data_IF_863084963263
#
_entry.id   IF_863084963263
#
_cell.length_a   1.000
_cell.length_b   1.000
_cell.length_c   1.000
_cell.angle_alpha   90.00
_cell.angle_beta   90.00
_cell.angle_gamma   90.00
#
_symmetry.space_group_name_H-M   'P 1'
#
loop_
_entity.id
_entity.type
_entity.pdbx_description
1 polymer ?
#
# COMPACT_ATOMS: atom_id res chain seq x y z
N UNK A 1 37.50 17.46 2.08
CA UNK A 1 37.58 17.96 1.01
C UNK A 1 35.87 17.51 0.91
N UNK A 2 35.25 18.58 0.71
CA UNK A 2 33.90 18.66 -0.11
C UNK A 2 33.31 17.75 -1.42
N UNK A 3 32.79 16.52 -1.42
CA UNK A 3 32.92 15.99 -2.97
C UNK A 3 31.86 16.92 -3.34
N UNK A 4 32.46 16.78 -5.15
CA UNK A 4 31.70 17.26 -5.51
C UNK A 4 30.83 16.54 -6.05
N UNK A 5 29.72 17.32 -6.16
CA UNK A 5 28.26 16.71 -6.54
C UNK A 5 28.07 15.73 -7.44
N UNK A 6 28.65 15.69 -8.69
CA UNK A 6 28.16 14.59 -9.21
C UNK A 6 28.81 13.13 -8.94
N UNK A 7 30.23 13.38 -8.06
CA UNK A 7 30.57 12.08 -7.24
C UNK A 7 29.53 11.63 -6.10
N UNK A 8 28.79 12.98 -4.99
CA UNK A 8 27.98 12.16 -4.83
C UNK A 8 26.77 11.32 -5.54
N UNK A 9 26.12 12.05 -6.18
CA UNK A 9 25.56 11.15 -7.45
C UNK A 9 25.43 10.02 -7.52
N UNK A 10 26.76 10.02 -8.46
CA UNK A 10 27.23 8.27 -8.79
C UNK A 10 27.28 7.38 -7.33
N UNK A 11 27.99 7.89 -6.48
CA UNK A 11 28.24 6.69 -5.38
C UNK A 11 26.28 6.42 -5.06
N UNK A 12 25.19 7.61 -4.77
CA UNK A 12 24.18 6.96 -4.66
C UNK A 12 23.43 6.33 -5.74
N UNK A 13 23.60 6.33 -7.03
CA UNK A 13 23.46 5.40 -7.92
C UNK A 13 23.96 4.29 -7.93
N UNK A 14 25.12 4.20 -7.49
CA UNK A 14 25.84 2.91 -7.27
C UNK A 14 25.23 1.90 -6.30
N UNK A 15 24.89 2.55 -4.79
CA UNK A 15 24.08 2.36 -3.51
C UNK A 15 22.78 1.94 -4.13
N UNK A 16 22.27 2.37 -4.79
CA UNK A 16 20.61 2.11 -5.46
C UNK A 16 20.26 0.80 -6.25
N UNK A 17 21.39 0.64 -7.09
CA UNK A 17 21.73 -1.20 -7.92
C UNK A 17 22.20 -1.87 -6.93
N UNK A 18 22.71 -1.64 -6.01
CA UNK A 18 23.27 -2.59 -5.18
C UNK A 18 22.46 -2.95 -3.95
N UNK A 19 21.30 -2.36 -3.52
CA UNK A 19 20.34 -2.44 -2.60
C UNK A 19 19.41 -2.99 -3.29
N UNK A 20 19.27 -4.52 -2.94
CA UNK A 20 18.17 -5.05 -3.75
C UNK A 20 16.52 -4.19 -2.69
N UNK A 21 16.16 -4.08 -1.68
CA UNK A 21 15.20 -3.31 -1.03
C UNK A 21 15.09 -2.00 -0.86
N UNK A 22 15.91 -1.45 -0.98
CA UNK A 22 15.76 -0.02 -1.14
C UNK A 22 15.73 1.03 -2.14
N UNK A 23 16.72 0.38 -2.96
CA UNK A 23 17.65 1.32 -4.56
C UNK A 23 15.96 2.06 -5.21
N UNK A 24 14.95 1.99 -5.17
CA UNK A 24 13.92 2.17 -5.64
C UNK A 24 13.58 3.85 -5.34
N UNK A 25 13.76 4.19 -3.72
CA UNK A 25 14.08 5.50 -3.43
C UNK A 25 15.01 6.19 -3.84
N UNK A 26 15.37 6.01 -4.52
CA UNK A 26 16.56 7.47 -4.91
C UNK A 26 16.08 8.74 -5.63
N UNK A 27 15.01 8.19 -6.24
CA UNK A 27 14.23 9.42 -7.06
C UNK A 27 13.51 10.32 -5.73
N UNK A 28 13.52 9.92 -4.67
CA UNK A 28 12.40 10.29 -4.13
C UNK A 28 13.07 11.00 -2.39
N UNK A 29 13.91 10.34 -2.12
CA UNK A 29 14.77 11.05 -0.78
C UNK A 29 15.70 10.09 -0.71
N UNK A 30 17.03 10.54 -0.99
CA UNK A 30 18.54 9.69 -0.82
C UNK A 30 18.96 9.12 0.78
N UNK A 31 18.53 9.87 1.18
CA UNK A 31 18.82 9.57 3.20
C UNK A 31 17.88 8.33 3.17
N UNK A 32 16.63 7.80 2.60
CA UNK A 32 15.67 6.98 2.99
C UNK A 32 16.31 5.25 2.32
N UNK A 33 17.27 5.91 1.17
CA UNK A 33 18.03 4.89 0.53
C UNK A 33 19.10 4.40 1.48
N UNK A 34 19.94 5.61 1.85
CA UNK A 34 21.37 4.92 2.81
C UNK A 34 20.59 4.83 4.27
N UNK A 35 19.58 5.06 4.81
CA UNK A 35 19.22 4.28 5.84
C UNK A 35 18.74 2.90 5.68
N UNK A 36 17.73 2.34 4.69
CA UNK A 36 17.71 0.98 4.52
C UNK A 36 18.62 0.34 3.98
N UNK A 37 19.15 0.70 3.22
CA UNK A 37 20.72 -0.60 2.58
C UNK A 37 21.30 -0.33 4.37
N UNK A 38 21.55 0.38 4.62
CA UNK A 38 22.42 0.30 5.97
C UNK A 38 21.89 -0.59 6.94
N UNK A 39 20.16 -0.23 6.78
CA UNK A 39 19.14 -1.67 7.83
C UNK A 39 19.87 -3.34 7.05
N UNK A 40 19.82 -3.09 6.09
CA UNK A 40 19.95 -4.60 4.76
C UNK A 40 21.04 -4.72 5.03
N UNK A 41 21.62 -3.96 4.79
CA UNK A 41 23.27 -4.53 5.00
C UNK A 41 24.01 -5.27 6.27
N UNK A 42 23.86 -5.09 7.64
CA UNK A 42 23.67 -4.85 8.90
C UNK A 42 22.97 -5.91 9.22
N UNK A 43 21.74 -6.37 9.21
CA UNK A 43 20.73 -6.95 9.70
C UNK A 43 21.52 -8.36 10.35
N UNK A 44 22.31 -9.52 9.71
CA UNK A 44 22.94 -10.58 10.12
C UNK A 44 24.13 -10.19 10.98
N UNK A 45 24.81 -9.05 10.36
CA UNK A 45 26.49 -8.71 10.97
C UNK A 45 26.56 -7.83 12.17
N UNK A 46 25.55 -7.21 12.15
CA UNK A 46 25.41 -6.15 13.22
C UNK A 46 23.83 -5.76 13.56
N UNK A 47 23.65 -6.42 14.43
CA UNK A 47 21.47 -6.03 14.48
C UNK A 47 21.54 -4.60 15.41
N UNK A 48 22.76 -4.53 16.31
CA UNK A 48 22.85 -3.12 16.80
C UNK A 48 22.17 -2.21 16.15
N UNK A 49 23.47 -1.74 15.17
CA UNK A 49 23.43 -1.09 13.87
C UNK A 49 21.77 -0.74 13.16
N UNK A 50 22.25 -2.13 12.69
CA UNK A 50 20.89 -2.21 11.51
C UNK A 50 19.39 -1.67 12.30
N UNK A 51 19.33 -2.05 13.65
CA UNK A 51 17.96 -1.06 14.60
C UNK A 51 18.90 0.05 14.62
N UNK A 52 19.43 0.54 15.07
CA UNK A 52 19.52 1.90 14.63
C UNK A 52 19.74 3.07 13.65
N UNK A 53 19.98 2.20 12.37
CA UNK A 53 19.83 2.57 11.50
C UNK A 53 18.16 2.67 10.91
N UNK A 54 17.73 1.75 11.54
CA UNK A 54 15.97 1.71 10.89
C UNK A 54 15.57 2.89 11.86
N UNK A 55 15.94 3.29 12.90
CA UNK A 55 15.32 4.24 13.91
C UNK A 55 15.44 5.55 12.59
N UNK A 56 16.97 6.17 12.22
CA UNK A 56 16.90 6.79 11.34
C UNK A 56 16.41 7.09 10.55
N UNK A 57 16.13 6.00 9.13
CA UNK A 57 14.99 6.12 8.53
C UNK A 57 13.37 6.31 8.53
N UNK A 58 13.09 5.73 10.13
CA UNK A 58 11.74 5.82 10.42
C UNK A 58 11.76 7.51 10.75
N UNK A 59 13.01 8.67 11.34
CA UNK A 59 12.94 9.80 11.24
C UNK A 59 12.98 10.69 10.41
N UNK A 60 14.01 10.34 9.42
CA UNK A 60 13.42 10.99 8.16
C UNK A 60 12.71 11.03 7.24
N UNK A 61 11.65 9.41 7.09
CA UNK A 61 10.76 9.38 6.55
C UNK A 61 9.74 10.26 7.10
N UNK A 62 9.52 10.84 8.23
CA UNK A 62 8.34 11.36 8.97
C UNK A 62 8.44 12.71 9.02
N UNK A 63 10.15 13.35 8.45
CA UNK A 63 10.58 13.96 8.64
C UNK A 63 9.96 14.29 6.76
N UNK A 64 9.98 13.70 6.02
CA UNK A 64 9.95 14.10 4.34
C UNK A 64 8.36 13.95 4.48
N UNK A 65 7.21 13.33 5.31
CA UNK A 65 6.09 13.17 5.25
C UNK A 65 5.50 14.44 5.71
N UNK A 66 6.16 14.97 6.56
CA UNK A 66 6.22 16.68 6.91
C UNK A 66 6.25 17.33 6.00
N UNK A 67 7.09 17.58 5.63
CA UNK A 67 7.12 18.55 4.59
C UNK A 67 6.39 18.34 3.52
N UNK A 68 5.98 16.95 2.80
CA UNK A 68 5.37 16.66 1.74
C UNK A 68 3.91 17.57 2.04
N UNK A 69 3.19 16.82 3.74
CA UNK A 69 2.04 17.28 3.82
C UNK A 69 1.77 18.72 4.40
N UNK A 70 2.95 19.51 3.73
CA UNK A 70 3.13 20.98 4.55
C UNK A 70 2.99 20.95 6.52
N UNK A 71 2.73 19.59 7.06
CA UNK A 71 2.89 19.70 8.81
C UNK A 71 4.19 19.57 9.26
N UNK A 72 3.81 20.91 9.75
CA UNK A 72 4.93 21.25 10.81
C UNK A 72 5.42 20.48 11.75
N UNK A 73 6.22 19.55 11.74
CA UNK A 73 6.73 18.49 13.03
C UNK A 73 7.38 19.49 14.41
N UNK A 74 7.12 18.96 15.25
CA UNK A 74 7.69 19.09 16.66
C UNK A 74 9.54 19.02 16.64
N UNK A 75 10.13 19.53 16.88
CA UNK A 75 12.15 19.18 17.51
C UNK A 75 11.47 17.79 18.51
N UNK A 76 12.50 16.81 18.59
CA UNK A 76 12.90 15.49 19.42
C UNK A 76 11.63 14.90 19.82
N UNK A 77 10.22 14.96 19.79
CA UNK A 77 9.64 14.05 20.20
C UNK A 77 8.66 13.35 19.27
N UNK A 78 9.38 12.48 18.83
CA UNK A 78 8.48 11.23 17.93
C UNK A 78 7.08 10.92 17.93
N UNK A 79 6.98 10.72 19.21
CA UNK A 79 5.27 10.41 18.90
C UNK A 79 4.61 11.61 18.70
N UNK A 80 4.56 12.76 19.00
CA UNK A 80 4.00 13.75 19.29
C UNK A 80 4.00 13.93 17.58
N UNK A 81 5.16 13.68 16.77
CA UNK A 81 5.12 13.69 15.30
C UNK A 81 4.50 12.52 14.53
N UNK A 82 4.26 11.83 15.42
CA UNK A 82 3.05 10.49 14.69
C UNK A 82 2.09 11.10 15.16
N UNK A 83 1.81 11.52 15.93
CA UNK A 83 0.53 12.07 16.44
C UNK A 83 -0.11 13.06 15.31
N UNK A 84 0.71 13.97 15.07
CA UNK A 84 0.27 15.42 14.09
C UNK A 84 0.28 14.67 12.71
N UNK A 85 1.02 13.33 12.37
CA UNK A 85 0.95 13.19 10.70
C UNK A 85 -0.41 11.86 10.79
N UNK A 86 -0.59 11.68 11.73
CA UNK A 86 -2.36 10.80 11.94
C UNK A 86 -3.17 11.99 11.54
N UNK A 87 -3.24 12.53 12.39
CA UNK A 87 -3.93 13.77 12.55
C UNK A 87 -4.37 14.53 11.68
N UNK A 88 -2.85 15.04 10.49
CA UNK A 88 -2.96 15.54 9.57
C UNK A 88 -3.55 14.69 8.16
N UNK A 89 -3.68 13.11 8.31
CA UNK A 89 -3.91 12.13 7.41
C UNK A 89 -3.32 11.15 6.97
N UNK A 90 -1.61 12.09 7.05
CA UNK A 90 -0.85 11.29 6.31
C UNK A 90 -0.76 9.35 6.93
N UNK A 91 -0.51 9.61 7.92
CA UNK A 91 -0.35 7.93 8.77
C UNK A 91 -1.83 7.04 8.85
N UNK A 92 -2.24 6.53 7.93
CA UNK A 92 -2.75 5.37 7.96
C UNK A 92 -2.73 4.64 9.29
N UNK A 93 -3.51 3.63 9.55
CA UNK A 93 -3.34 3.18 10.62
C UNK A 93 -2.52 2.03 10.65
N UNK A 94 -2.13 1.24 9.47
CA UNK A 94 -0.84 -0.11 9.20
C UNK A 94 -0.04 1.04 9.50
N UNK A 95 -0.13 1.80 8.39
CA UNK A 95 1.44 2.72 8.72
C UNK A 95 2.26 3.09 9.67
N UNK A 96 0.95 3.71 10.34
CA UNK A 96 1.75 4.32 11.92
C UNK A 96 2.22 3.23 13.05
N UNK A 97 1.32 1.99 12.90
CA UNK A 97 1.86 0.60 13.34
C UNK A 97 3.35 0.30 12.52
N UNK A 98 3.73 0.33 11.58
CA UNK A 98 5.05 -0.32 11.06
C UNK A 98 6.20 1.26 11.60
N UNK A 99 5.21 2.59 11.92
CA UNK A 99 6.42 3.66 12.71
C UNK A 99 6.65 3.31 13.94
N UNK A 100 5.87 2.68 14.93
CA UNK A 100 5.96 2.41 16.06
C UNK A 100 6.84 1.25 16.66
N UNK A 101 6.53 0.33 15.91
CA UNK A 101 7.75 -0.62 15.93
C UNK A 101 9.24 -0.27 16.12
N UNK A 102 9.41 0.56 15.10
CA UNK A 102 10.75 1.11 14.79
C UNK A 102 11.09 2.16 15.85
N UNK A 103 10.57 2.23 16.65
CA UNK A 103 10.77 3.48 17.98
C UNK A 103 10.34 2.64 19.01
N UNK A 104 9.56 1.52 19.50
CA UNK A 104 8.81 0.75 20.83
C UNK A 104 9.23 -0.42 20.67
N UNK A 105 9.42 -0.87 19.05
CA UNK A 105 9.45 -2.73 19.44
C UNK A 105 11.27 -2.93 20.74
N UNK A 106 10.42 -3.48 21.44
CA UNK A 106 11.67 -3.76 22.60
C UNK A 106 12.01 -5.31 22.40
N UNK A 107 11.73 -6.23 21.25
CA UNK A 107 11.49 -7.40 20.77
C UNK A 107 11.32 -8.42 21.71
N UNK A 108 10.65 -7.56 22.97
CA UNK A 108 10.29 -8.89 23.93
C UNK A 108 10.80 -10.18 24.36
N UNK A 109 10.68 -11.36 23.99
CA UNK A 109 11.78 -12.52 23.96
C UNK A 109 12.30 -12.68 22.37
N UNK A 110 12.51 -12.01 21.50
CA UNK A 110 13.18 -12.21 20.60
C UNK A 110 14.90 -11.76 20.64
N UNK A 111 15.63 -12.77 20.23
CA UNK A 111 16.93 -11.79 19.89
C UNK A 111 17.42 -10.73 19.46
N UNK A 112 18.50 -9.82 19.21
CA UNK A 112 18.94 -8.71 18.39
C UNK A 112 19.33 -9.17 16.96
N UNK A 113 19.22 -10.09 16.26
CA UNK A 113 18.83 -10.32 14.76
C UNK A 113 17.51 -10.94 14.74
N UNK A 114 16.37 -11.45 15.38
CA UNK A 114 15.10 -11.43 14.89
C UNK A 114 14.50 -9.96 14.65
N UNK A 115 14.96 -9.08 15.78
CA UNK A 115 14.76 -7.71 16.24
C UNK A 115 15.30 -6.77 14.62
N UNK A 116 16.52 -6.70 14.64
CA UNK A 116 16.97 -6.45 13.12
C UNK A 116 16.03 -6.63 12.00
N UNK A 117 15.85 -8.34 11.71
CA UNK A 117 15.55 -8.40 10.74
C UNK A 117 14.07 -8.52 10.49
N UNK A 118 13.50 -8.38 11.66
CA UNK A 118 12.01 -7.58 12.34
C UNK A 118 11.60 -6.01 11.62
N UNK A 119 12.54 -5.36 11.78
CA UNK A 119 12.74 -3.74 11.81
C UNK A 119 13.41 -4.02 10.37
N UNK A 120 14.19 -4.22 9.36
CA UNK A 120 14.47 -3.87 8.17
C UNK A 120 13.14 -4.54 7.48
N UNK A 121 12.43 -5.42 7.48
CA UNK A 121 11.19 -5.80 7.08
C UNK A 121 10.07 -4.54 7.58
N UNK A 122 9.85 -4.00 8.33
CA UNK A 122 8.98 -2.74 8.53
C UNK A 122 9.48 -1.19 8.37
N UNK A 123 10.73 -1.12 7.61
CA UNK A 123 11.49 -0.42 6.98
C UNK A 123 11.14 -0.40 5.62
N UNK A 124 11.21 -2.03 5.12
CA UNK A 124 10.78 -2.04 3.48
C UNK A 124 9.48 -1.89 3.34
N UNK A 125 8.53 -2.36 4.18
CA UNK A 125 7.03 -1.69 4.09
C UNK A 125 6.36 -0.02 4.33
N UNK A 126 7.11 0.16 4.88
CA UNK A 126 7.24 1.79 4.85
C UNK A 126 7.31 2.47 3.53
N UNK A 127 8.94 2.04 2.84
CA UNK A 127 9.09 2.43 1.45
C UNK A 127 8.13 2.27 0.44
N UNK A 128 7.92 0.95 0.68
CA UNK A 128 7.05 0.59 -0.70
C UNK A 128 5.48 1.24 -0.45
N UNK A 129 4.89 1.82 0.72
CA UNK A 129 3.94 2.18 0.97
C UNK A 129 4.28 3.63 0.69
N UNK A 130 5.38 4.31 0.72
CA UNK A 130 5.86 5.36 0.60
C UNK A 130 6.13 6.11 -0.92
N UNK A 131 6.14 4.64 -1.32
CA UNK A 131 6.87 5.14 -3.31
C UNK A 131 5.06 4.65 -3.69
N UNK A 132 4.33 3.90 -3.14
CA UNK A 132 2.99 3.74 -3.99
C UNK A 132 2.41 5.12 -3.51
N UNK A 133 2.66 5.68 -2.43
CA UNK A 133 1.59 6.91 -2.10
C UNK A 133 2.16 8.13 -3.13
N UNK A 134 3.19 8.17 -3.51
CA UNK A 134 4.09 9.15 -4.16
C UNK A 134 3.88 9.16 -6.00
N UNK A 135 4.11 7.77 -6.28
CA UNK A 135 3.95 7.67 -7.90
C UNK A 135 2.78 6.92 -7.98
N UNK A 136 1.51 6.55 -7.36
CA UNK A 136 0.37 6.20 -7.56
C UNK A 136 0.60 4.83 -8.08
N UNK A 137 2.20 3.74 -8.44
CA UNK A 137 2.00 2.97 -8.49
C UNK A 137 1.25 1.39 -7.73
N UNK A 138 0.66 0.73 -8.33
CA UNK A 138 0.34 -0.76 -7.68
C UNK A 138 0.66 -1.25 -7.94
N UNK A 139 2.01 -1.67 -8.45
CA UNK A 139 2.70 -2.86 -8.45
C UNK A 139 2.79 -3.60 -6.99
N UNK A 140 2.74 -5.16 -6.85
CA UNK A 140 3.20 -5.49 -5.38
C UNK A 140 5.04 -5.13 -5.36
N UNK A 141 5.48 -5.33 -3.99
CA UNK A 141 7.01 -5.18 -4.06
C UNK A 141 7.18 -6.31 -2.63
N UNK A 142 8.30 -6.77 -3.11
CA UNK A 142 8.60 -8.12 -2.48
C UNK A 142 9.54 -7.89 -2.07
N UNK A 143 9.82 -8.07 -0.41
CA UNK A 143 11.35 -7.89 -0.05
C UNK A 143 12.31 -9.49 0.04
N UNK A 144 13.16 -8.74 -0.82
CA UNK A 144 14.69 -9.82 -0.97
C UNK A 144 15.33 -10.08 -0.11
N UNK A 145 15.22 -11.35 0.10
CA UNK A 145 16.64 -11.95 1.10
C UNK A 145 17.89 -11.76 0.19
N UNK A 146 18.63 -10.70 -0.03
CA UNK A 146 20.25 -10.85 -0.67
C UNK A 146 20.87 -11.75 0.18
N UNK A 147 22.01 -11.91 -0.84
CA UNK A 147 22.76 -13.90 -0.12
C UNK A 147 24.15 -12.62 0.44
N UNK A 148 24.97 -13.67 1.25
CA UNK A 148 26.17 -12.57 1.84
C UNK A 148 27.11 -12.23 1.15
N UNK A 149 26.98 -12.43 0.07
CA UNK A 149 28.24 -11.57 -1.01
C UNK A 149 27.47 -10.47 -1.14
N UNK A 150 26.44 -10.09 -1.65
CA UNK A 150 25.89 -9.11 -1.64
C UNK A 150 25.48 -8.31 -0.99
N UNK A 151 25.20 -8.66 0.50
CA UNK A 151 25.44 -7.45 1.65
C UNK A 151 26.31 -7.13 1.89
N UNK A 152 28.01 -7.86 1.38
CA UNK A 152 29.19 -7.50 2.31
C UNK A 152 29.57 -6.29 0.54
N UNK A 153 28.97 -6.56 -0.32
CA UNK A 153 29.25 -5.09 -1.33
C UNK A 153 28.64 -4.26 -1.25
N UNK A 154 27.01 -4.37 -0.33
CA UNK A 154 26.46 -3.11 -0.13
C UNK A 154 26.46 -2.37 1.49
N UNK A 155 27.58 -3.70 2.28
CA UNK A 155 28.21 -3.33 3.32
C UNK A 155 29.22 -1.93 2.88
N UNK A 156 30.14 -1.95 1.85
CA UNK A 156 30.85 -1.31 1.30
C UNK A 156 30.55 0.13 0.68
N UNK A 157 29.49 -0.05 -0.17
CA UNK A 157 29.19 0.84 -0.24
C UNK A 157 28.19 2.03 0.54
N UNK A 158 27.66 1.70 1.72
CA UNK A 158 26.89 1.97 2.85
C UNK A 158 28.07 3.10 3.55
N UNK A 159 29.47 2.09 3.74
CA UNK A 159 30.61 2.77 4.44
C UNK A 159 30.93 3.77 3.70
N UNK A 160 31.30 4.35 2.68
CA UNK A 160 31.63 4.95 1.82
C UNK A 160 30.58 6.44 1.70
N UNK A 161 29.33 6.09 1.77
CA UNK A 161 28.24 7.45 2.06
C UNK A 161 28.43 7.88 3.26
N UNK A 162 28.53 6.80 4.13
CA UNK A 162 28.30 7.39 5.48
C UNK A 162 29.57 8.29 6.25
N UNK A 163 30.28 8.42 5.92
CA UNK A 163 31.55 9.27 6.02
C UNK A 163 30.58 10.75 6.06
N UNK A 164 29.77 10.51 4.94
CA UNK A 164 28.86 12.35 4.60
C UNK A 164 27.90 12.52 5.14
N UNK A 165 27.78 11.40 6.39
CA UNK A 165 26.35 10.99 6.68
C UNK A 165 25.95 12.96 7.65
N UNK A 166 26.61 13.26 8.26
CA UNK A 166 26.55 14.31 9.39
C UNK A 166 26.23 15.81 8.20
N UNK A 167 26.66 16.01 6.60
CA UNK A 167 26.72 16.68 5.74
C UNK A 167 25.41 16.59 5.35
N UNK A 168 25.17 15.37 4.81
CA UNK A 168 23.67 15.07 4.60
C UNK A 168 22.27 15.43 5.02
N UNK A 169 22.49 14.97 6.57
CA UNK A 169 21.30 14.93 7.50
C UNK A 169 21.56 16.45 7.41
N UNK A 170 22.39 17.20 7.62
CA UNK A 170 22.16 18.83 7.72
C UNK A 170 21.22 19.64 6.67
N UNK A 171 21.71 19.33 5.33
CA UNK A 171 20.91 19.18 4.58
C UNK A 171 19.75 19.12 3.92
N UNK A 172 19.37 17.78 3.98
CA UNK A 172 18.17 17.48 4.53
C UNK A 172 17.29 18.08 5.08
N UNK A 173 17.76 18.19 6.97
CA UNK A 173 17.28 19.03 7.68
C UNK A 173 16.85 20.36 7.32
N UNK A 174 17.53 21.45 6.52
CA UNK A 174 17.54 22.56 6.15
C UNK A 174 16.21 22.45 4.80
N UNK A 175 15.93 21.37 4.10
CA UNK A 175 15.21 21.13 2.71
C UNK A 175 14.06 20.88 3.61
N UNK A 176 13.89 20.04 4.52
CA UNK A 176 12.85 19.00 5.22
C UNK A 176 11.75 20.40 5.94
N UNK A 177 12.25 21.62 5.77
CA UNK A 177 11.19 22.57 6.49
C UNK A 177 10.05 22.72 5.50
N UNK A 178 8.67 22.58 6.24
CA UNK A 178 7.62 22.35 5.60
C UNK A 178 7.08 23.59 4.60
N UNK A 179 6.71 23.60 4.02
CA UNK A 179 6.21 24.44 3.01
C UNK A 179 4.56 24.82 3.41
N UNK A 180 4.08 25.34 2.70
CA UNK A 180 2.80 25.75 2.73
C UNK A 180 2.01 25.34 1.35
N UNK A 181 1.12 24.40 2.07
CA UNK A 181 0.57 23.17 0.15
C UNK A 181 -0.78 23.86 0.53
N UNK A 182 -1.06 23.55 -1.13
CA UNK A 182 -2.75 24.25 -0.70
C UNK A 182 -3.50 22.93 -0.42
N UNK A 183 -5.05 23.15 -0.49
CA UNK A 183 -5.57 22.01 0.14
C UNK A 183 -6.12 20.77 -0.08
N UNK A 184 -6.53 21.05 -2.05
CA UNK A 184 -6.50 20.37 -2.91
C UNK A 184 -5.50 19.28 -3.05
N UNK A 185 -3.95 19.91 -2.67
CA UNK A 185 -2.82 19.04 -2.81
C UNK A 185 -2.81 18.35 -1.64
N UNK A 186 -2.70 18.72 -0.44
CA UNK A 186 -2.73 18.03 0.64
C UNK A 186 -4.38 16.91 0.84
N UNK A 187 -5.43 16.87 0.20
CA UNK A 187 -6.56 16.36 0.12
C UNK A 187 -5.88 15.04 -0.54
N UNK A 188 -5.46 15.52 -2.02
CA UNK A 188 -4.87 14.61 -2.87
C UNK A 188 -3.99 13.61 -1.81
N UNK A 189 -2.94 14.02 -1.17
CA UNK A 189 -1.88 13.44 -0.60
C UNK A 189 -2.72 12.54 0.21
N UNK A 190 -3.31 13.01 1.14
CA UNK A 190 -3.94 11.80 1.76
C UNK A 190 -4.61 10.84 1.70
N UNK A 191 -5.59 10.94 0.33
CA UNK A 191 -5.92 9.66 -0.48
C UNK A 191 -4.56 8.63 -0.66
N UNK A 192 -3.88 9.44 -1.49
CA UNK A 192 -3.52 8.62 -2.00
C UNK A 192 -2.11 8.01 -1.03
N UNK A 193 -1.86 8.65 -0.11
CA UNK A 193 -1.58 8.19 1.23
C UNK A 193 -2.37 6.51 2.28
N UNK A 194 -3.31 7.18 2.09
CA UNK A 194 -4.65 6.08 2.47
C UNK A 194 -4.66 5.21 1.50
N UNK A 195 -4.81 5.38 0.57
CA UNK A 195 -4.83 4.32 -0.62
C UNK A 195 -3.60 3.31 -0.75
N UNK A 196 -2.44 4.11 -0.56
CA UNK A 196 -1.37 2.82 -0.57
C UNK A 196 -0.92 2.18 0.45
N UNK A 197 -1.09 2.48 1.10
CA UNK A 197 -1.73 1.88 2.83
C UNK A 197 -2.19 0.39 2.61
N UNK A 198 -3.05 0.12 1.85
CA UNK A 198 -3.38 -0.73 1.18
C UNK A 198 -3.10 -2.18 0.42
N UNK A 199 -2.45 -3.05 0.59
CA UNK A 199 -1.45 -3.84 -0.02
C UNK A 199 -2.32 -3.86 -1.79
N UNK A 200 -1.90 -3.75 -2.43
CA UNK A 200 -2.68 -4.33 -3.86
C UNK A 200 -2.77 -5.89 -3.85
N UNK A 201 -4.17 -6.29 -3.86
CA UNK A 201 -4.56 -7.15 -3.39
C UNK A 201 -4.94 -8.21 -4.82
N UNK A 202 -3.99 -9.20 -5.09
CA UNK A 202 -4.54 -10.12 -6.61
C UNK A 202 -5.90 -10.29 -6.70
N UNK A 203 -6.06 -10.71 -8.08
CA UNK A 203 -7.85 -10.51 -8.43
C UNK A 203 -8.40 -11.55 -7.86
N UNK A 204 -7.97 -12.36 -7.99
CA UNK A 204 -8.82 -13.46 -6.37
C UNK A 204 -8.48 -13.26 -5.49
N UNK A 205 -7.69 -12.62 -4.65
CA UNK A 205 -7.77 -11.62 -3.32
C UNK A 205 -8.96 -10.71 -3.41
N UNK A 206 -9.40 -10.10 -4.48
CA UNK A 206 -10.26 -8.87 -4.58
C UNK A 206 -11.70 -9.29 -4.35
N UNK A 207 -12.00 -10.11 -5.10
CA UNK A 207 -13.22 -11.10 -4.73
C UNK A 207 -13.47 -11.16 -3.78
N UNK A 208 -12.51 -12.40 -2.99
CA UNK A 208 -12.37 -12.82 -1.70
C UNK A 208 -13.19 -11.76 -0.77
N UNK A 209 -12.04 -10.64 -0.98
CA UNK A 209 -12.53 -9.25 -0.09
C UNK A 209 -13.76 -8.65 -0.24
N UNK A 210 -13.81 -8.50 -1.26
CA UNK A 210 -15.66 -7.89 -1.40
C UNK A 210 -16.30 -8.92 -1.18
N UNK A 211 -16.89 -10.36 -0.94
CA UNK A 211 -17.30 -11.35 -0.22
C UNK A 211 -17.35 -10.69 1.18
N UNK A 212 -16.47 -10.86 1.30
CA UNK A 212 -16.50 -10.51 3.15
C UNK A 212 -16.81 -8.94 3.49
N UNK A 213 -16.92 -8.12 2.94
CA UNK A 213 -17.20 -7.03 2.98
C UNK A 213 -18.83 -7.19 2.59
N UNK A 214 -19.29 -7.75 1.87
CA UNK A 214 -20.50 -8.19 1.76
C UNK A 214 -21.52 -8.81 3.03
N UNK A 215 -20.88 -9.83 3.49
CA UNK A 215 -21.30 -10.99 4.45
C UNK A 215 -21.20 -10.06 5.84
N UNK A 216 -20.39 -9.37 6.03
CA UNK A 216 -20.16 -7.97 7.17
C UNK A 216 -21.46 -6.94 6.94
N UNK A 217 -21.73 -6.93 5.67
CA UNK A 217 -23.03 -5.72 5.32
C UNK A 217 -24.17 -6.36 5.80
N UNK A 218 -24.48 -7.98 5.95
CA UNK A 218 -25.43 -8.45 6.13
C UNK A 218 -25.89 -9.28 4.83
N UNK A 219 -25.33 -9.61 3.94
CA UNK A 219 -25.28 -10.17 3.16
C UNK A 219 -25.40 -11.82 3.24
N UNK A 220 -26.07 -12.54 2.80
CA UNK A 220 -25.46 -14.04 3.00
C UNK A 220 -24.87 -14.86 1.48
N UNK A 221 -23.63 -14.92 1.26
CA UNK A 221 -22.81 -14.86 0.71
C UNK A 221 -22.76 -16.40 0.38
N UNK A 222 -23.29 -17.04 -1.19
CA UNK A 222 -23.34 -18.34 -1.89
C UNK A 222 -22.42 -18.20 -2.40
N UNK A 223 -21.36 -19.73 -2.46
CA UNK A 223 -20.37 -20.14 -2.87
C UNK A 223 -20.50 -20.67 -4.36
N UNK A 224 -19.49 -20.81 -5.18
CA UNK A 224 -19.77 -21.91 -6.44
C UNK A 224 -20.85 -22.81 -6.73
N UNK A 225 -21.57 -22.80 -7.31
CA UNK A 225 -22.35 -24.53 -7.27
C UNK A 225 -23.72 -24.15 -6.31
N UNK A 226 -23.78 -23.42 -5.59
CA UNK A 226 -24.66 -23.15 -4.03
C UNK A 226 -26.13 -22.46 -4.73
N UNK A 227 -26.72 -22.42 -5.48
CA UNK A 227 -27.36 -21.11 -6.29
C UNK A 227 -29.17 -21.90 -6.10
N UNK A 228 -28.97 -23.39 -5.73
CA UNK A 228 -30.22 -23.64 -5.33
C UNK A 228 -30.38 -22.76 -3.76
N UNK A 229 -29.57 -22.44 -2.96
CA UNK A 229 -29.94 -22.04 -1.91
C UNK A 229 -30.48 -20.29 -1.45
N UNK A 230 -30.71 -19.85 -3.08
CA UNK A 230 -30.98 -18.64 -3.02
C UNK A 230 -31.99 -18.04 -2.46
N UNK A 231 -32.90 -18.45 -1.31
CA UNK A 231 -34.29 -18.49 -0.57
C UNK A 231 -33.66 -18.52 0.33
N UNK A 232 -32.50 -18.80 0.65
CA UNK A 232 -31.98 -19.33 2.40
C UNK A 232 -31.89 -17.81 3.04
N UNK A 233 -31.51 -16.54 2.72
CA UNK A 233 -32.06 -15.44 3.20
C UNK A 233 -32.79 -14.27 2.56
N UNK A 234 -33.13 -13.20 2.91
CA UNK A 234 -33.87 -12.00 1.97
C UNK A 234 -32.91 -11.53 1.29
N UNK A 235 -31.57 -11.30 1.50
CA UNK A 235 -30.65 -10.82 0.38
C UNK A 235 -29.29 -11.85 0.48
N UNK A 236 -29.16 -12.65 -0.98
CA UNK A 236 -28.39 -13.41 -1.21
C UNK A 236 -27.35 -12.60 -2.00
N UNK A 237 -25.98 -13.25 -2.26
CA UNK A 237 -24.86 -12.85 -3.02
C UNK A 237 -24.41 -14.08 -3.94
N UNK A 238 -24.51 -14.25 -4.92
CA UNK A 238 -23.72 -15.47 -5.65
C UNK A 238 -22.49 -15.22 -6.22
N UNK A 239 -21.67 -15.77 -5.89
CA UNK A 239 -20.30 -15.56 -6.34
C UNK A 239 -20.07 -16.47 -7.33
N UNK A 240 -19.41 -16.07 -8.81
CA UNK A 240 -19.11 -16.42 -9.84
C UNK A 240 -20.72 -17.31 -10.55
N UNK A 241 -21.56 -16.71 -11.03
CA UNK A 241 -22.85 -17.08 -11.67
C UNK A 241 -22.76 -17.47 -12.89
N UNK A 242 -22.98 -18.41 -13.73
CA UNK A 242 -22.75 -19.02 -14.83
C UNK A 242 -23.92 -18.23 -15.41
N UNK A 243 -23.69 -17.37 -16.27
CA UNK A 243 -24.97 -16.46 -17.20
C UNK A 243 -25.08 -17.63 -18.94
N UNK A 244 -26.00 -16.78 -19.51
CA UNK A 244 -26.22 -17.43 -20.79
C UNK A 244 -25.16 -16.89 -21.45
N UNK A 245 -24.75 -17.46 -22.54
CA UNK A 245 -23.34 -17.65 -23.91
C UNK A 245 -22.36 -17.95 -22.89
N UNK A 246 -22.59 -18.22 -21.86
CA UNK A 246 -20.87 -19.00 -21.46
C UNK A 246 -20.35 -17.91 -20.63
N UNK A 247 -20.76 -16.40 -20.30
CA UNK A 247 -20.25 -15.73 -19.74
C UNK A 247 -20.25 -16.21 -17.81
N UNK A 248 -19.69 -15.39 -17.13
CA UNK A 248 -19.68 -15.05 -15.49
C UNK A 248 -19.63 -13.82 -15.25
N UNK A 249 -20.37 -13.60 -14.31
CA UNK A 249 -20.14 -12.42 -13.69
C UNK A 249 -19.11 -12.94 -12.50
N UNK A 250 -18.47 -11.82 -11.69
CA UNK A 250 -17.80 -11.88 -10.21
C UNK A 250 -18.79 -12.41 -9.39
N UNK A 251 -20.53 -11.00 -8.91
CA UNK A 251 -21.77 -11.27 -8.14
C UNK A 251 -22.20 -11.28 -8.69
N UNK A 252 -23.65 -11.51 -8.12
CA UNK A 252 -24.88 -11.38 -8.33
C UNK A 252 -25.86 -10.64 -7.24
N UNK A 253 -26.25 -9.84 -7.06
CA UNK A 253 -26.96 -9.41 -6.04
C UNK A 253 -28.90 -9.84 -5.61
N UNK A 254 -28.97 -10.63 -4.69
CA UNK A 254 -30.56 -10.88 -4.98
C UNK A 254 -30.86 -10.64 -4.12
N UNK A 255 -32.01 -9.96 -3.94
CA UNK A 255 -33.55 -9.46 -3.01
C UNK A 255 -35.06 -10.43 -3.16
N UNK A 256 -34.71 -11.74 -2.15
CA UNK A 256 -36.39 -11.90 -2.38
C UNK A 256 -36.24 -12.85 -3.79
N UNK A 257 -34.89 -13.71 -3.73
CA UNK A 257 -34.89 -14.73 -4.89
C UNK A 257 -34.97 -13.83 -6.62
N UNK A 258 -34.82 -12.36 -6.50
CA UNK A 258 -34.74 -11.98 -7.63
C UNK A 258 -33.64 -11.01 -8.02
N UNK A 259 -32.87 -11.29 -8.96
CA UNK A 259 -31.18 -10.56 -9.37
C UNK A 259 -31.46 -8.80 -9.42
N UNK A 260 -30.74 -8.23 -8.33
CA UNK A 260 -31.32 -6.80 -8.47
C UNK A 260 -30.17 -6.26 -8.63
N UNK A 261 -28.51 -6.50 -8.87
CA UNK A 261 -27.71 -5.86 -8.98
C UNK A 261 -26.35 -6.83 -9.70
N UNK A 262 -25.47 -6.24 -9.94
CA UNK A 262 -24.28 -7.48 -10.22
C UNK A 262 -22.54 -6.09 -9.83
N UNK A 263 -21.94 -7.38 -9.36
CA UNK A 263 -20.98 -6.97 -8.54
C UNK A 263 -19.45 -7.27 -9.74
N UNK A 264 -18.52 -6.43 -10.18
CA UNK A 264 -17.76 -6.46 -10.82
C UNK A 264 -16.51 -6.61 -9.91
N UNK A 265 -15.91 -7.27 -9.99
CA UNK A 265 -14.18 -6.82 -9.32
C UNK A 265 -13.06 -6.98 -10.52
N UNK A 266 -12.38 -6.34 -10.32
CA UNK A 266 -10.94 -5.35 -11.22
C UNK A 266 -9.61 -5.79 -10.49
N UNK A 267 -8.73 -5.77 -11.34
CA UNK A 267 -7.56 -5.50 -10.42
C UNK A 267 -7.48 -4.43 -10.13
N UNK A 268 -6.84 -3.60 -9.49
CA UNK A 268 -5.87 -2.31 -8.73
C UNK A 268 -5.57 -1.75 -9.69
N UNK A 269 -5.68 -0.55 -10.03
CA UNK A 269 -5.17 0.19 -11.32
C UNK A 269 -5.49 0.40 -12.73
N UNK A 270 -6.59 -0.66 -12.95
CA UNK A 270 -7.46 -0.31 -13.78
C UNK A 270 -9.02 0.78 -13.35
N UNK A 271 -8.84 1.22 -14.71
CA UNK A 271 -9.64 2.44 -14.87
C UNK A 271 -11.17 1.82 -14.64
N UNK A 272 -12.03 2.25 -13.44
CA UNK A 272 -13.00 1.57 -13.21
C UNK A 272 -14.44 2.48 -14.01
N UNK A 273 -14.09 3.67 -13.86
CA UNK A 273 -15.39 3.92 -15.22
C UNK A 273 -15.34 3.08 -16.44
N UNK A 274 -14.09 2.64 -17.00
CA UNK A 274 -14.06 1.47 -18.15
C UNK A 274 -14.88 0.33 -17.90
N UNK A 275 -14.18 -0.23 -16.52
CA UNK A 275 -14.80 -1.25 -15.97
C UNK A 275 -16.52 -1.49 -15.78
N UNK A 276 -17.07 0.02 -15.44
CA UNK A 276 -18.58 0.17 -15.30
C UNK A 276 -19.73 0.21 -16.81
N UNK A 277 -18.85 0.65 -17.59
CA UNK A 277 -19.52 0.63 -18.99
C UNK A 277 -19.27 -0.81 -18.93
N UNK A 278 -18.25 -1.44 -19.13
CA UNK A 278 -18.30 -3.02 -18.82
C UNK A 278 -19.42 -3.99 -18.40
N UNK A 279 -19.90 -3.42 -17.02
CA UNK A 279 -20.69 -3.91 -16.32
C UNK A 279 -21.88 -3.38 -16.05
N UNK A 280 -22.34 -2.56 -17.25
CA UNK A 280 -23.50 -1.98 -17.90
C UNK A 280 -23.75 -2.68 -19.35
N UNK A 281 -22.93 -3.30 -19.90
CA UNK A 281 -23.28 -4.31 -21.09
C UNK A 281 -23.93 -5.66 -20.40
N UNK A 282 -23.57 -6.16 -19.51
CA UNK A 282 -23.74 -7.15 -18.56
C UNK A 282 -24.79 -6.96 -18.12
N UNK A 283 -25.46 -6.17 -17.51
CA UNK A 283 -26.44 -5.40 -16.67
C UNK A 283 -27.35 -5.33 -18.01
N UNK A 284 -27.32 -5.65 -18.84
CA UNK A 284 -28.12 -5.02 -20.18
C UNK A 284 -28.03 -6.73 -20.79
N UNK A 285 -28.07 -7.19 -20.12
CA UNK A 285 -28.14 -8.69 -21.09
C UNK A 285 -29.83 -8.52 -20.55
N UNK A 286 -30.72 -9.36 -22.06
CA UNK A 286 -31.85 -9.19 -21.93
C UNK A 286 -32.93 -10.30 -20.68
N UNK A 287 -33.90 -9.66 -20.14
CA UNK A 287 -34.71 -10.71 -19.48
C UNK A 287 -34.87 -12.09 -20.17
N UNK A 288 -34.28 -12.67 -19.73
CA UNK A 288 -34.17 -14.47 -20.02
C UNK A 288 -32.34 -15.28 -20.19
N UNK A 289 -31.68 -14.53 -20.14
CA UNK A 289 -30.49 -14.52 -20.18
C UNK A 289 -29.77 -14.75 -18.87
N UNK A 290 -30.72 -14.61 -18.22
CA UNK A 290 -30.06 -15.38 -16.40
C UNK A 290 -30.86 -16.57 -16.18
N UNK A 291 -30.68 -17.44 -15.19
CA UNK A 291 -31.59 -18.58 -14.97
C UNK A 291 -32.66 -18.23 -13.60
N UNK A 292 -32.00 -17.00 -13.23
CA UNK A 292 -32.80 -16.40 -12.40
C UNK A 292 -33.61 -15.37 -12.64
N UNK A 293 -34.78 -15.12 -11.48
CA UNK A 293 -35.95 -14.11 -11.59
C UNK A 293 -35.06 -12.63 -11.84
N UNK A 294 -35.65 -11.86 -12.45
CA UNK A 294 -34.90 -10.65 -12.43
C UNK A 294 -35.76 -9.24 -11.91
N UNK A 295 -35.57 -8.45 -10.87
CA UNK A 295 -36.06 -7.31 -10.37
C UNK A 295 -36.79 -5.94 -11.89
N UNK A 296 -35.92 -6.12 -11.95
CA UNK A 296 -35.80 -4.54 -13.16
C UNK A 296 -34.78 -5.00 -14.18
N UNK A 297 -35.23 -4.83 -15.49
CA UNK A 297 -34.13 -4.84 -16.84
C UNK A 297 -34.22 -3.60 -17.47
N UNK A 298 -32.82 -3.00 -17.83
CA UNK A 298 -31.25 -2.99 -17.07
C UNK A 298 -31.46 -3.65 -15.45
N UNK A 299 -30.73 -4.17 -14.99
CA UNK A 299 -30.41 -4.45 -13.89
C UNK A 299 -29.66 -2.78 -13.12
N UNK A 300 -30.98 -2.61 -11.98
CA UNK A 300 -30.79 -1.13 -11.52
C UNK A 300 -29.43 -1.13 -10.33
N UNK A 301 -28.60 -1.99 -10.09
CA UNK A 301 -27.44 -1.48 -9.17
C UNK A 301 -26.58 -2.25 -9.85
N UNK A 302 -25.85 -1.46 -10.27
CA UNK A 302 -24.04 -1.95 -10.65
C UNK A 302 -23.34 -1.68 -9.57
N UNK A 303 -21.85 -2.31 -9.46
CA UNK A 303 -20.98 -2.11 -8.66
C UNK A 303 -19.35 -2.43 -8.97
N UNK A 304 -18.42 -2.07 -9.26
CA UNK A 304 -16.85 -1.95 -9.93
C UNK A 304 -16.12 -2.05 -8.35
N UNK A 305 -15.40 -2.88 -8.34
CA UNK A 305 -14.63 -2.86 -7.31
C UNK A 305 -13.16 -3.47 -7.47
N UNK A 306 -12.61 -2.59 -6.82
CA UNK A 306 -10.76 -3.50 -7.05
C UNK A 306 -10.30 -3.53 -5.65
N UNK A 307 -11.44 -4.02 -4.67
CA UNK A 307 -11.10 -4.25 -3.58
C UNK A 307 -10.78 -3.23 -2.76
N UNK A 308 -10.85 -2.06 -3.01
CA UNK A 308 -10.28 -0.97 -2.53
C UNK A 308 -11.13 0.50 -2.20
N UNK A 309 -11.58 0.44 -3.84
CA UNK A 309 -12.48 1.63 -4.01
C UNK A 309 -13.96 0.94 -4.63
N UNK A 310 -14.81 1.25 -4.37
CA UNK A 310 -15.95 0.70 -5.09
C UNK A 310 -16.85 2.18 -5.54
N UNK A 311 -17.10 1.87 -7.16
CA UNK A 311 -18.05 2.39 -7.92
C UNK A 311 -19.12 1.81 -7.93
N UNK A 312 -19.95 2.97 -7.85
CA UNK A 312 -21.68 2.73 -7.76
C UNK A 312 -22.24 3.22 -8.58
N UNK A 313 -23.19 2.69 -9.69
CA UNK A 313 -24.29 2.81 -10.79
C UNK A 313 -25.34 2.75 -10.43
N UNK A 314 -26.36 3.65 -10.37
CA UNK A 314 -27.87 3.34 -10.45
C UNK A 314 -28.67 3.70 -11.95
N UNK A 315 -29.80 2.97 -12.11
CA UNK A 315 -30.39 3.77 -13.31
C UNK A 315 -32.03 3.27 -12.84
#
# INVERSE_FOLDING_TARGET
MALEPSVLESRFTDLAVASANFGFLLPHEPLLVLYGASCEARAATAPAEAVAAARQFGDVLAAELGRRGGVRLPAGDQLARLDLLSRAGMLPGPVRDAFNDLHRFDGGAHDEWEVAAHLVGRCFALAAWLFRAVTGDSEPMTFVHASASDLRVLAQRVAVLEEDLPRLRSEFDQRAAPAPLAVAEREQLIVSARDAAYEPLREADIAAEVQRRLAKAGWDVLGVGEESQLNRSLGCVLVQPRLGGGLRADMLLTVGGQVVGIVECKRDGIDLDEAMEQAGALAKAPAGSLPWPVWRSPLPYRYVSDGRRLLFCDT
#
